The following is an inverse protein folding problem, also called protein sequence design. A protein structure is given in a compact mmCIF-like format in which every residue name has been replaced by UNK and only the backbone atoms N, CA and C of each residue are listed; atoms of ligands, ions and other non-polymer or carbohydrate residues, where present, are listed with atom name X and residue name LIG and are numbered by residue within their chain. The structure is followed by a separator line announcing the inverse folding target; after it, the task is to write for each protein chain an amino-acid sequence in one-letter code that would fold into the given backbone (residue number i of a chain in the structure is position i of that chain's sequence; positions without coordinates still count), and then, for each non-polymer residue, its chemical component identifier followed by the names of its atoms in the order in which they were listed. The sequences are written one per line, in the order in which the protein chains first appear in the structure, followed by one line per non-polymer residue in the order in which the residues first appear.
data_IF_770605806030
#
_entry.id   IF_770605806030
#
_cell.length_a   1.000
_cell.length_b   1.000
_cell.length_c   1.000
_cell.angle_alpha   90.00
_cell.angle_beta   90.00
_cell.angle_gamma   90.00
#
_symmetry.space_group_name_H-M   'P 1'
#
loop_
_entity.id
_entity.type
_entity.pdbx_description
1 polymer ?
#
# COMPACT_ATOMS: atom_id res chain seq x y z
N UNK A 1 -14.77 1.89 18.76
CA UNK A 1 -13.43 0.72 17.68
C UNK A 1 -14.64 0.88 16.18
N UNK A 2 -13.69 0.56 15.20
CA UNK A 2 -14.51 0.57 13.57
C UNK A 2 -14.22 -0.85 13.39
N UNK A 3 -15.12 -1.79 13.73
CA UNK A 3 -15.32 -3.27 13.17
C UNK A 3 -16.56 -3.73 12.23
N UNK A 4 -15.77 -4.35 11.14
CA UNK A 4 -16.42 -4.55 9.93
C UNK A 4 -16.40 -5.95 9.50
N UNK A 5 -17.61 -6.43 9.45
CA UNK A 5 -17.78 -7.93 9.27
C UNK A 5 -18.35 -8.83 8.11
N UNK A 6 -17.77 -8.95 7.26
CA UNK A 6 -18.47 -9.99 6.02
C UNK A 6 -18.32 -11.87 5.91
N UNK A 7 -19.10 -12.35 5.56
CA UNK A 7 -19.68 -13.53 5.46
C UNK A 7 -19.56 -13.79 3.61
N UNK A 8 -19.91 -13.52 2.41
CA UNK A 8 -19.97 -13.83 1.64
C UNK A 8 -19.29 -12.49 0.75
N UNK A 9 -18.56 -11.19 1.03
CA UNK A 9 -18.04 -10.79 0.33
C UNK A 9 -15.94 -11.37 -0.01
N UNK A 10 -15.60 -11.18 -0.76
CA UNK A 10 -14.39 -11.85 -1.39
C UNK A 10 -13.29 -10.92 -2.17
N UNK A 11 -11.94 -11.56 -2.48
CA UNK A 11 -11.10 -10.79 -3.28
C UNK A 11 -11.27 -11.74 -4.23
N UNK A 12 -11.65 -11.24 -5.24
CA UNK A 12 -11.86 -12.04 -6.62
C UNK A 12 -10.34 -12.60 -7.11
N UNK A 13 -9.50 -11.05 -7.17
CA UNK A 13 -8.31 -11.25 -8.04
C UNK A 13 -7.68 -10.04 -8.04
N UNK A 14 -6.39 -10.01 -8.09
CA UNK A 14 -4.71 -9.23 -7.94
C UNK A 14 -4.26 -9.18 -9.22
N UNK A 15 -4.04 -7.71 -9.33
CA UNK A 15 -2.98 -7.71 -10.37
C UNK A 15 -1.90 -6.10 -9.62
N UNK A 16 -0.75 -5.92 -10.40
CA UNK A 16 0.23 -4.98 -10.16
C UNK A 16 1.09 -5.16 -10.93
N UNK A 17 1.04 -3.46 -11.71
CA UNK A 17 2.38 -3.05 -12.18
C UNK A 17 3.59 -2.28 -11.32
N UNK A 18 4.65 -2.32 -11.87
CA UNK A 18 5.33 -1.77 -11.86
C UNK A 18 6.50 -0.95 -12.53
N UNK A 19 7.27 0.24 -12.73
CA UNK A 19 8.43 0.58 -13.63
C UNK A 19 9.20 0.16 -13.74
N UNK A 20 9.37 -0.20 -15.09
CA UNK A 20 10.59 -0.58 -15.57
C UNK A 20 12.02 -0.32 -14.78
N UNK A 21 12.60 0.95 -14.75
CA UNK A 21 13.68 1.52 -14.13
C UNK A 21 13.46 1.33 -12.56
N UNK A 22 14.77 0.52 -13.18
CA UNK A 22 15.33 0.23 -11.38
C UNK A 22 16.73 0.86 -11.06
N UNK A 23 15.99 1.30 -9.58
CA UNK A 23 17.53 1.76 -8.96
C UNK A 23 18.08 0.94 -7.38
N UNK A 24 19.39 0.98 -7.67
CA UNK A 24 20.14 0.57 -7.16
C UNK A 24 20.55 1.00 -5.81
N UNK A 25 19.99 0.94 -4.42
CA UNK A 25 20.42 1.37 -3.03
C UNK A 25 21.91 0.90 -3.33
N UNK A 26 22.74 0.40 -3.55
CA UNK A 26 24.26 0.42 -3.57
C UNK A 26 24.57 1.36 -4.62
N UNK A 27 23.76 2.38 -5.09
CA UNK A 27 24.43 3.37 -6.09
C UNK A 27 24.65 5.12 -5.07
N UNK A 28 23.21 4.62 -4.23
CA UNK A 28 23.80 5.87 -3.21
C UNK A 28 25.28 6.86 -2.56
N UNK A 29 25.77 6.15 -2.69
CA UNK A 29 27.31 6.73 -2.43
C UNK A 29 27.74 8.32 -2.12
N UNK A 30 26.82 8.60 -3.09
CA UNK A 30 26.85 10.11 -3.07
C UNK A 30 26.08 10.51 -1.77
N UNK A 31 25.09 9.95 -1.64
CA UNK A 31 24.56 10.61 -0.41
C UNK A 31 24.46 10.02 1.42
N UNK A 32 24.88 8.36 1.05
CA UNK A 32 25.66 7.87 2.48
C UNK A 32 26.80 7.20 2.13
N UNK A 33 27.66 7.75 3.44
CA UNK A 33 28.94 7.31 2.76
C UNK A 33 29.07 5.75 3.19
N UNK A 34 30.14 4.89 2.38
CA UNK A 34 30.07 3.77 1.75
C UNK A 34 30.42 2.66 2.70
N UNK A 35 30.99 3.14 4.00
CA UNK A 35 31.41 2.59 4.81
C UNK A 35 29.34 2.08 5.57
N UNK A 36 28.62 2.91 5.30
CA UNK A 36 27.43 2.86 6.32
C UNK A 36 26.36 2.24 5.46
N UNK A 37 26.70 2.45 3.84
CA UNK A 37 25.82 2.07 2.90
C UNK A 37 25.28 0.78 3.17
N UNK A 38 26.26 -0.82 2.92
CA UNK A 38 25.73 -1.90 3.34
C UNK A 38 24.59 -1.87 4.49
N UNK A 39 25.41 -1.24 5.44
CA UNK A 39 24.87 -1.37 6.75
C UNK A 39 23.58 -0.84 6.62
N UNK A 40 23.45 -0.15 5.89
CA UNK A 40 21.79 0.70 5.72
C UNK A 40 20.62 -0.59 4.70
N UNK A 41 21.79 -0.85 3.60
CA UNK A 41 20.91 -1.67 2.54
C UNK A 41 20.34 -3.07 3.71
N UNK A 42 21.39 -3.63 4.46
CA UNK A 42 20.71 -4.64 5.09
C UNK A 42 19.88 -4.50 6.17
N UNK A 43 20.04 -3.25 6.58
CA UNK A 43 19.12 -3.00 7.62
C UNK A 43 17.45 -2.41 7.74
N UNK A 44 17.57 -1.66 6.53
CA UNK A 44 16.25 -1.09 6.10
C UNK A 44 15.72 -2.94 5.00
N UNK A 45 16.80 -3.48 4.06
CA UNK A 45 16.33 -4.89 3.28
C UNK A 45 15.93 -4.48 2.16
N UNK A 46 16.09 -3.33 1.45
CA UNK A 46 15.77 -3.00 0.43
C UNK A 46 17.22 -2.57 -0.72
N UNK A 47 17.08 -3.50 -1.46
CA UNK A 47 18.45 -3.90 -2.38
C UNK A 47 18.31 -2.87 -4.12
N UNK A 48 16.54 -2.58 -4.32
CA UNK A 48 16.44 -1.79 -5.44
C UNK A 48 14.99 -1.29 -5.20
N UNK A 49 14.79 -0.54 -5.90
CA UNK A 49 13.52 0.22 -6.21
C UNK A 49 12.58 0.63 -7.42
N UNK A 50 11.53 0.86 -8.06
CA UNK A 50 11.23 0.68 -9.18
C UNK A 50 10.75 1.91 -9.09
N UNK A 51 11.03 3.14 -9.97
CA UNK A 51 10.91 4.15 -10.01
C UNK A 51 10.48 5.22 -11.39
N UNK A 52 9.47 5.72 -11.34
CA UNK A 52 8.14 5.83 -12.57
C UNK A 52 9.27 7.21 -13.01
N UNK A 53 8.82 7.23 -14.21
CA UNK A 53 9.75 8.22 -15.43
C UNK A 53 8.41 9.47 -14.85
N UNK A 54 9.16 10.41 -14.68
CA UNK A 54 8.50 11.91 -14.32
C UNK A 54 7.24 12.29 -15.02
N UNK A 55 6.68 11.72 -15.92
CA UNK A 55 5.71 11.67 -16.94
C UNK A 55 4.30 10.84 -16.72
N UNK A 56 5.36 9.31 -16.20
CA UNK A 56 4.08 8.75 -15.06
C UNK A 56 3.24 8.53 -13.96
N UNK A 57 2.44 8.62 -14.15
CA UNK A 57 1.43 8.96 -12.47
C UNK A 57 1.11 7.53 -12.22
N UNK A 58 0.66 7.75 -10.83
CA UNK A 58 0.01 6.12 -10.48
C UNK A 58 -1.23 6.12 -10.90
N UNK A 59 -1.73 6.42 -11.24
CA UNK A 59 -2.74 6.25 -12.22
C UNK A 59 -2.58 5.40 -13.89
N UNK A 60 -1.29 5.64 -13.95
CA UNK A 60 -0.66 4.79 -15.03
C UNK A 60 -0.94 3.49 -14.93
N UNK A 61 0.38 3.28 -13.77
CA UNK A 61 0.48 1.78 -13.26
C UNK A 61 -0.96 1.36 -13.14
N UNK A 62 -1.75 1.43 -12.39
CA UNK A 62 -3.03 1.28 -12.10
C UNK A 62 -4.05 1.02 -12.98
N UNK A 63 -3.69 1.51 -13.94
CA UNK A 63 -4.76 0.91 -15.06
C UNK A 63 -3.99 0.27 -15.93
N UNK A 64 -2.94 -0.27 -16.06
CA UNK A 64 -2.12 -1.26 -16.34
C UNK A 64 -2.25 -2.69 -15.87
N UNK A 65 -1.95 -2.28 -14.53
CA UNK A 65 -2.68 -3.97 -13.48
C UNK A 65 -4.08 -4.04 -13.97
N UNK A 66 -4.80 -2.83 -13.74
CA UNK A 66 -6.36 -3.30 -14.34
C UNK A 66 -6.80 -4.16 -15.42
N UNK A 67 -6.45 -3.59 -16.35
CA UNK A 67 -6.79 -3.51 -17.85
C UNK A 67 -5.85 -4.94 -17.90
N UNK A 68 -5.01 -5.56 -17.22
CA UNK A 68 -4.30 -6.95 -17.38
C UNK A 68 -5.57 -7.99 -16.59
N UNK A 69 -5.79 -7.79 -15.03
CA UNK A 69 -6.45 -7.89 -14.41
C UNK A 69 -8.22 -8.68 -15.04
N UNK A 70 -8.55 -7.37 -15.37
CA UNK A 70 -9.74 -7.57 -16.40
C UNK A 70 -9.96 -8.66 -17.36
N UNK A 71 -8.82 -8.21 -18.35
CA UNK A 71 -8.38 -9.28 -19.54
C UNK A 71 -8.25 -10.65 -19.47
N UNK A 72 -7.11 -10.96 -18.28
CA UNK A 72 -6.69 -12.32 -17.91
C UNK A 72 -7.84 -13.14 -17.25
N UNK A 73 -8.61 -12.53 -16.58
CA UNK A 73 -9.48 -13.26 -15.53
C UNK A 73 -10.90 -13.11 -16.54
N UNK A 74 -11.54 -11.97 -17.63
CA UNK A 74 -12.32 -12.23 -18.39
C UNK A 74 -13.78 -11.70 -18.05
N UNK A 75 -13.42 -10.15 -17.04
CA UNK A 75 -14.04 -9.64 -16.26
C UNK A 75 -15.37 -9.08 -17.09
N UNK A 76 -16.06 -8.74 -17.62
CA UNK A 76 -17.04 -7.63 -18.03
C UNK A 76 -16.72 -6.65 -17.20
N UNK A 77 -16.56 -5.32 -17.99
CA UNK A 77 -16.80 -4.20 -17.41
C UNK A 77 -18.19 -3.59 -17.16
N UNK A 78 -18.89 -3.96 -17.63
CA UNK A 78 -20.22 -3.58 -16.61
C UNK A 78 -20.94 -4.55 -16.36
N UNK A 79 -20.11 -5.41 -15.44
CA UNK A 79 -20.37 -6.03 -14.24
C UNK A 79 -20.03 -5.09 -13.03
N UNK A 80 -19.06 -3.88 -13.14
CA UNK A 80 -18.66 -3.57 -12.10
C UNK A 80 -19.33 -2.43 -12.13
N UNK A 81 -19.52 -1.81 -10.27
CA UNK A 81 -20.67 -0.86 -10.22
C UNK A 81 -19.79 0.47 -9.35
N UNK A 82 -19.00 -0.13 -8.54
CA UNK A 82 -17.73 0.84 -8.03
C UNK A 82 -16.51 0.93 -8.42
N UNK A 83 -15.71 1.98 -8.68
CA UNK A 83 -14.15 2.34 -8.46
C UNK A 83 -13.77 3.07 -7.31
N UNK A 84 -12.77 2.62 -6.65
CA UNK A 84 -11.65 3.19 -6.00
C UNK A 84 -10.86 3.76 -6.23
N UNK A 85 -10.39 4.46 -5.96
CA UNK A 85 -8.78 5.18 -6.63
C UNK A 85 -8.14 5.38 -4.97
N UNK A 86 -6.90 4.91 -4.41
CA UNK A 86 -6.15 4.84 -3.58
C UNK A 86 -5.08 5.57 -3.90
N UNK A 87 -4.71 7.10 -3.47
CA UNK A 87 -3.15 7.51 -3.85
C UNK A 87 -3.20 8.98 -2.99
N UNK A 88 -1.89 8.74 -2.21
CA UNK A 88 -1.23 10.06 -1.83
C UNK A 88 -0.78 10.87 -3.04
N UNK A 89 -0.40 10.26 -4.49
CA UNK A 89 -0.12 10.76 -5.40
C UNK A 89 -0.94 11.18 -6.53
N UNK A 90 -2.31 12.00 -6.20
CA UNK A 90 -3.05 11.95 -7.59
C UNK A 90 -2.50 12.70 -8.83
N UNK A 91 -3.21 12.77 -10.13
CA UNK A 91 -2.38 12.99 -11.01
C UNK A 91 -3.19 14.56 -10.95
N UNK A 92 -3.72 14.82 -10.20
CA UNK A 92 -4.24 16.38 -10.13
C UNK A 92 -4.58 16.74 -8.88
N UNK A 93 -4.80 18.15 -8.55
CA UNK A 93 -5.43 18.81 -7.22
C UNK A 93 -7.27 18.38 -7.25
N UNK A 94 -7.40 18.57 -8.43
CA UNK A 94 -8.88 18.48 -9.19
C UNK A 94 -8.72 18.66 -10.25
N UNK A 95 -9.68 17.56 -10.87
CA UNK A 95 -10.75 16.76 -10.78
C UNK A 95 -9.96 15.84 -9.38
N UNK A 96 -10.83 14.58 -8.96
CA UNK A 96 -10.06 13.35 -8.30
C UNK A 96 -9.95 12.19 -9.63
N UNK A 97 -8.85 11.52 -9.32
CA UNK A 97 -8.53 10.67 -10.72
C UNK A 97 -9.04 9.64 -10.74
N UNK A 98 -10.09 8.76 -9.76
CA UNK A 98 -11.10 7.74 -10.24
C UNK A 98 -12.03 8.25 -11.68
N UNK A 99 -12.82 9.27 -11.66
CA UNK A 99 -13.56 9.01 -12.64
C UNK A 99 -12.87 9.57 -14.37
N UNK A 100 -11.17 9.80 -14.26
CA UNK A 100 -10.87 10.04 -15.76
C UNK A 100 -10.11 7.86 -15.70
N UNK A 101 -9.85 7.59 -14.62
CA UNK A 101 -9.52 6.15 -14.97
C UNK A 101 -11.25 5.24 -15.35
N UNK A 102 -12.13 5.86 -14.85
CA UNK A 102 -13.22 4.86 -15.65
C UNK A 102 -13.54 5.13 -16.52
N UNK A 103 -13.31 5.90 -17.47
CA UNK A 103 -13.10 6.78 -18.92
C UNK A 103 -11.94 5.72 -19.80
N UNK A 104 -11.01 5.87 -19.00
CA UNK A 104 -9.87 5.43 -19.58
C UNK A 104 -9.98 3.76 -19.43
N UNK A 105 -10.70 3.17 -18.48
CA UNK A 105 -11.01 1.56 -18.33
C UNK A 105 -11.78 1.57 -19.00
N UNK A 106 -13.00 2.33 -19.92
CA UNK A 106 -14.02 2.25 -20.83
C UNK A 106 -15.04 0.89 -19.76
N UNK A 107 -15.31 1.86 -18.47
CA UNK A 107 -16.01 1.50 -17.59
C UNK A 107 -17.83 2.21 -17.62
N UNK A 108 -18.43 1.59 -17.68
CA UNK A 108 -20.12 2.00 -17.10
C UNK A 108 -19.72 3.72 -16.86
N UNK A 109 -20.49 4.60 -17.45
CA UNK A 109 -21.34 6.00 -16.80
C UNK A 109 -21.78 5.71 -15.73
N UNK A 110 -22.73 4.49 -15.40
CA UNK A 110 -23.06 4.27 -13.86
C UNK A 110 -22.19 3.72 -13.01
N UNK A 111 -20.97 3.74 -12.86
CA UNK A 111 -20.28 2.94 -12.11
C UNK A 111 -19.92 4.17 -11.39
N UNK A 112 -19.97 4.39 -9.83
CA UNK A 112 -19.12 5.10 -8.73
C UNK A 112 -17.83 4.89 -8.82
N UNK A 113 -17.70 6.19 -9.00
CA UNK A 113 -16.11 6.57 -9.42
C UNK A 113 -15.96 7.57 -7.71
N UNK A 114 -14.36 7.21 -7.62
CA UNK A 114 -13.74 8.98 -6.10
C UNK A 114 -12.42 8.01 -5.65
N UNK A 115 -11.87 8.90 -5.37
CA UNK A 115 -10.65 8.94 -4.31
C UNK A 115 -10.48 9.08 -2.91
N UNK A 116 -9.65 8.24 -2.29
CA UNK A 116 -8.98 7.85 -1.20
C UNK A 116 -8.15 8.18 -0.77
N UNK A 117 -7.53 9.39 -0.08
CA UNK A 117 -6.17 10.10 0.93
C UNK A 117 -5.95 8.78 2.16
N UNK A 118 -5.30 7.83 2.07
CA UNK A 118 -5.02 6.97 3.43
C UNK A 118 -3.93 6.66 3.65
N UNK A 119 -2.87 7.11 2.73
CA UNK A 119 -1.55 7.03 3.03
C UNK A 119 -1.14 5.64 3.09
N UNK A 120 0.03 4.77 3.92
CA UNK A 120 0.27 3.54 3.64
C UNK A 120 -0.74 2.71 4.60
N UNK A 121 -1.61 2.77 5.07
CA UNK A 121 -3.00 1.91 6.07
C UNK A 121 -3.75 1.84 4.70
N UNK A 122 -3.76 2.44 3.52
CA UNK A 122 -4.83 2.96 2.74
C UNK A 122 -5.41 1.32 1.54
N UNK A 123 -4.49 0.31 1.84
CA UNK A 123 -4.55 -1.08 1.35
C UNK A 123 -5.89 -1.92 2.39
N UNK A 124 -5.84 -1.73 3.07
CA UNK A 124 -6.50 -2.09 4.56
C UNK A 124 -8.48 -1.24 4.33
N UNK A 125 -7.65 -0.12 4.94
CA UNK A 125 -9.18 0.89 4.51
C UNK A 125 -9.68 1.21 3.30
N UNK A 126 -9.19 0.66 2.30
CA UNK A 126 -9.74 0.63 0.77
C UNK A 126 -10.80 -0.64 0.61
N UNK A 127 -9.77 -1.54 1.50
CA UNK A 127 -10.54 -3.34 0.82
C UNK A 127 -11.73 -3.12 2.22
N UNK A 128 -11.77 -2.53 3.19
CA UNK A 128 -13.06 -2.27 4.02
C UNK A 128 -14.17 -1.81 3.17
N UNK A 129 -13.97 -0.74 2.80
CA UNK A 129 -14.92 0.09 1.83
C UNK A 129 -15.35 -0.60 0.74
N UNK A 130 -14.66 -1.41 0.04
CA UNK A 130 -15.10 -2.06 -1.46
C UNK A 130 -15.69 -3.07 -0.70
N UNK A 131 -15.44 -4.21 0.39
CA UNK A 131 -16.17 -4.74 0.86
C UNK A 131 -17.85 -4.70 1.30
N UNK A 132 -17.76 -3.36 1.69
CA UNK A 132 -18.93 -2.62 2.34
C UNK A 132 -19.43 -2.48 0.75
N UNK A 133 -19.51 -1.66 -0.23
CA UNK A 133 -19.76 -1.44 -0.84
C UNK A 133 -20.12 -2.72 -2.08
N UNK A 134 -19.30 -3.92 -1.87
CA UNK A 134 -19.72 -5.24 -2.79
C UNK A 134 -20.92 -5.44 -2.11
N UNK A 135 -20.95 -6.12 -0.52
CA UNK A 135 -22.31 -6.18 -0.08
C UNK A 135 -23.59 -5.60 -0.44
N UNK A 136 -23.33 -4.73 -0.74
CA UNK A 136 -24.81 -4.04 -1.22
C UNK A 136 -25.40 -4.71 -2.66
N UNK A 137 -26.19 -5.41 -2.84
CA UNK A 137 -27.31 -5.70 -3.77
C UNK A 137 -26.95 -4.82 -5.22
N UNK A 138 -26.84 -4.09 -5.38
CA UNK A 138 -26.98 -2.73 -6.45
C UNK A 138 -25.58 -2.78 -6.94
N UNK A 139 -24.06 -3.20 -6.00
CA UNK A 139 -23.05 -2.73 -6.47
C UNK A 139 -22.58 -3.72 -7.09
N UNK A 140 -22.82 -5.05 -7.13
CA UNK A 140 -21.95 -6.49 -7.47
C UNK A 140 -20.41 -6.16 -7.33
N UNK A 141 -19.35 -5.55 -8.32
CA UNK A 141 -18.36 -5.74 -8.07
C UNK A 141 -17.79 -4.30 -8.28
N UNK A 142 -16.75 -4.31 -6.96
CA UNK A 142 -15.67 -3.33 -6.84
C UNK A 142 -14.52 -3.31 -7.26
N UNK A 143 -13.63 -2.21 -8.40
CA UNK A 143 -12.46 -2.38 -8.76
C UNK A 143 -11.54 -1.42 -7.55
N UNK A 144 -10.75 -1.69 -6.49
CA UNK A 144 -9.98 -0.98 -5.93
C UNK A 144 -8.22 -0.79 -6.79
N UNK A 145 -8.38 0.62 -6.98
CA UNK A 145 -6.99 0.85 -7.52
C UNK A 145 -5.95 1.62 -6.53
N UNK A 146 -5.20 0.80 -6.27
CA UNK A 146 -4.23 1.35 -5.60
C UNK A 146 -2.34 1.72 -5.52
N UNK A 147 -2.54 2.59 -6.06
CA UNK A 147 -1.24 3.50 -7.02
C UNK A 147 -0.46 4.23 -5.71
N UNK A 148 1.22 4.30 -6.03
CA UNK A 148 1.77 5.65 -5.85
C UNK A 148 2.99 5.81 -6.51
N UNK A 149 3.19 7.01 -6.94
CA UNK A 149 4.34 7.40 -7.29
C UNK A 149 5.19 8.35 -5.95
N UNK A 150 5.54 7.36 -4.80
CA UNK A 150 6.35 8.70 -3.72
C UNK A 150 7.84 8.52 -3.96
N UNK A 151 8.44 8.35 -5.14
CA UNK A 151 9.89 8.71 -5.63
C UNK A 151 9.55 10.21 -5.94
N UNK A 152 8.34 11.03 -6.29
CA UNK A 152 8.07 12.22 -6.58
C UNK A 152 7.69 13.06 -5.28
N UNK A 153 7.92 12.61 -4.56
CA UNK A 153 7.65 13.09 -3.03
C UNK A 153 8.73 13.35 -2.27
N UNK A 154 10.04 12.83 -2.41
CA UNK A 154 11.09 12.25 -1.88
C UNK A 154 12.06 13.22 -2.08
N UNK A 155 13.14 13.68 -0.88
CA UNK A 155 14.52 14.44 -1.79
C UNK A 155 15.52 13.55 -1.84
N UNK A 156 16.02 13.63 -3.41
CA UNK A 156 17.17 12.89 -3.39
C UNK A 156 18.32 13.28 -2.39
N UNK A 157 18.08 14.09 -2.13
CA UNK A 157 19.13 14.59 -0.31
C UNK A 157 19.14 14.14 0.44
N UNK A 158 18.14 13.37 0.91
CA UNK A 158 17.24 12.95 1.83
C UNK A 158 17.69 11.09 2.32
N UNK A 159 19.20 10.90 3.13
CA UNK A 159 19.11 9.69 3.15
C UNK A 159 18.54 8.87 4.13
N UNK A 160 17.31 9.87 4.73
CA UNK A 160 16.00 8.75 5.47
C UNK A 160 15.16 8.39 4.22
N UNK A 161 14.99 8.61 3.66
CA UNK A 161 13.56 8.71 2.14
C UNK A 161 14.26 8.24 1.09
N UNK A 162 15.25 8.61 0.44
CA UNK A 162 15.50 8.07 -0.38
C UNK A 162 15.41 6.78 -0.87
N UNK A 163 16.52 5.98 0.11
CA UNK A 163 16.46 4.57 0.27
C UNK A 163 15.55 3.66 0.15
N UNK A 164 14.44 4.77 0.84
CA UNK A 164 12.76 3.68 1.24
C UNK A 164 12.22 3.57 0.17
N UNK A 165 11.64 4.18 -0.64
CA UNK A 165 10.37 4.75 -1.39
C UNK A 165 11.08 4.35 -2.70
N UNK A 166 9.45 3.28 -3.21
CA UNK A 166 9.82 2.98 -4.45
C UNK A 166 8.05 2.79 -4.58
N UNK A 167 7.56 3.18 -6.38
CA UNK A 167 6.66 3.16 -7.03
C UNK A 167 5.90 1.63 -7.73
N UNK A 168 4.57 1.83 -7.69
CA UNK A 168 3.72 0.78 -8.19
C UNK A 168 2.41 1.71 -8.21
N UNK A 169 1.52 0.58 -8.64
CA UNK A 169 0.00 0.55 -9.10
C UNK A 169 -0.48 -0.38 -9.09
N UNK A 170 -1.32 -0.90 -8.80
CA UNK A 170 -2.19 -2.43 -8.66
C UNK A 170 -3.82 -2.27 -8.57
N UNK A 171 -4.24 -3.04 -9.25
CA UNK A 171 -5.82 -3.31 -9.41
C UNK A 171 -6.21 -4.59 -8.04
N UNK A 172 -7.38 -4.78 -7.23
CA UNK A 172 -7.85 -5.61 -6.49
C UNK A 172 -9.35 -5.54 -6.96
N UNK A 173 -9.79 -7.01 -7.50
CA UNK A 173 -11.61 -7.06 -7.93
C UNK A 173 -11.80 -7.72 -6.93
N UNK A 174 -12.85 -6.67 -6.29
CA UNK A 174 -13.78 -7.59 -4.64
C UNK A 174 -15.48 -7.47 -5.25
N UNK A 175 -16.15 -8.87 -4.90
CA UNK A 175 -17.03 -9.07 -5.12
C UNK A 175 -17.83 -9.89 -4.27
N UNK A 176 -19.22 -9.80 -4.28
CA UNK A 176 -20.26 -10.48 -3.52
C UNK A 176 -20.26 -12.02 -3.91
N UNK A 177 -20.42 -13.01 -3.76
CA UNK A 177 -20.58 -14.74 -4.03
C UNK A 177 -20.42 -15.27 -2.86
N UNK A 178 -20.89 -16.93 -2.99
CA UNK A 178 -20.69 -18.11 -2.47
C UNK A 178 -19.41 -18.62 -2.11
N UNK A 179 -18.93 -18.92 -1.62
CA UNK A 179 -16.92 -19.48 -1.24
C UNK A 179 -16.61 -18.69 -0.74
N UNK A 180 -17.00 -17.22 -0.20
CA UNK A 180 -16.27 -16.70 -0.34
C UNK A 180 -16.58 -16.78 1.60
N UNK A 181 -14.64 -16.99 2.65
CA UNK A 181 -15.06 -16.48 3.79
C UNK A 181 -15.80 -15.93 4.36
N UNK A 182 -15.38 -16.23 6.11
CA UNK A 182 -15.80 -14.78 6.64
C UNK A 182 -14.34 -13.92 6.88
N UNK A 183 -14.93 -12.65 6.91
CA UNK A 183 -13.68 -11.58 6.91
C UNK A 183 -14.00 -10.40 7.74
N UNK A 184 -12.66 -9.64 8.70
CA UNK A 184 -13.04 -8.63 9.53
C UNK A 184 -12.10 -7.99 9.47
N UNK A 185 -12.35 -6.63 9.49
CA UNK A 185 -11.63 -5.34 9.25
C UNK A 185 -11.80 -4.34 11.01
N UNK A 186 -10.41 -4.24 11.42
CA UNK A 186 -10.33 -3.22 12.50
C UNK A 186 -9.62 -2.32 12.24
N UNK A 187 -10.16 -0.87 12.37
CA UNK A 187 -9.57 0.50 11.70
C UNK A 187 -9.44 1.23 13.09
N UNK A 188 -8.35 2.03 13.04
CA UNK A 188 -7.73 3.35 13.90
C UNK A 188 -7.02 4.33 13.30
N UNK A 189 -7.57 5.50 14.04
CA UNK A 189 -6.66 6.95 13.43
C UNK A 189 -6.54 7.64 14.69
N UNK A 190 -5.78 8.21 15.05
CA UNK A 190 -4.62 9.01 16.02
C UNK A 190 -4.03 10.24 15.08
N UNK A 191 -4.95 11.15 15.47
CA UNK A 191 -4.83 12.53 14.20
C UNK A 191 -3.57 13.38 15.34
N UNK A 192 -3.38 13.03 16.56
CA UNK A 192 -2.49 13.38 17.53
C UNK A 192 -0.62 13.42 16.66
N UNK A 193 -0.61 12.70 15.69
CA UNK A 193 0.62 12.25 14.96
C UNK A 193 0.87 12.77 14.23
N UNK A 194 -0.37 13.75 13.22
CA UNK A 194 -0.35 13.85 11.78
C UNK A 194 0.90 14.71 11.45
N UNK A 195 2.06 15.27 12.27
CA UNK A 195 3.32 15.93 11.88
C UNK A 195 4.74 15.04 11.75
N UNK A 196 4.45 13.39 11.85
CA UNK A 196 5.80 12.96 12.04
C UNK A 196 5.71 12.28 10.75
N UNK A 197 4.80 12.46 9.66
CA UNK A 197 4.74 12.14 8.37
C UNK A 197 3.89 12.88 7.48
N UNK A 198 4.46 14.11 6.90
CA UNK A 198 3.97 14.96 6.24
C UNK A 198 4.72 15.49 4.70
N UNK A 199 4.25 16.03 3.81
CA UNK A 199 4.36 17.40 3.00
C UNK A 199 3.87 18.53 3.64
N UNK A 200 5.16 19.41 4.10
CA UNK A 200 4.46 20.23 4.91
C UNK A 200 3.67 21.36 3.85
N UNK A 201 3.68 21.72 2.50
CA UNK A 201 3.35 22.78 1.72
C UNK A 201 2.70 22.24 0.24
N UNK A 202 2.14 23.04 -0.36
CA UNK A 202 1.83 22.37 -1.75
C UNK A 202 0.22 21.82 -1.47
N UNK A 203 -0.37 21.91 -0.22
CA UNK A 203 -1.94 22.01 0.19
C UNK A 203 -2.78 23.29 0.46
N UNK A 204 -3.60 23.09 0.82
CA UNK A 204 -4.56 24.22 1.03
C UNK A 204 -3.79 25.44 2.28
N UNK A 205 -3.74 24.44 3.33
CA UNK A 205 -3.12 24.67 4.53
C UNK A 205 -2.30 25.78 4.52
N UNK A 206 -1.46 25.24 3.63
CA UNK A 206 -0.23 25.94 3.18
C UNK A 206 0.36 26.03 2.00
N UNK A 207 -0.34 26.64 0.94
CA UNK A 207 -0.30 26.77 -0.73
C UNK A 207 1.57 26.80 -1.14
N UNK A 208 1.58 26.50 -2.47
CA UNK A 208 2.99 26.55 -3.19
C UNK A 208 3.12 28.03 -3.12
N UNK A 209 4.37 28.52 -2.43
CA UNK A 209 5.19 29.83 -2.36
C UNK A 209 6.65 29.51 -2.23
N UNK A 210 7.28 30.48 -2.80
CA UNK A 210 9.20 30.38 -3.10
C UNK A 210 9.67 29.67 -1.74
N UNK A 211 9.29 30.49 -1.10
CA UNK A 211 9.88 29.31 0.90
C UNK A 211 9.65 27.54 1.12
N UNK A 212 8.18 27.38 0.13
CA UNK A 212 8.10 25.76 -0.11
C UNK A 212 9.49 24.87 -1.03
N UNK A 213 9.73 25.80 -1.75
CA UNK A 213 10.55 25.76 -2.61
C UNK A 213 12.06 25.39 -2.29
N UNK A 214 12.26 26.79 -1.09
CA UNK A 214 13.58 26.38 -0.69
C UNK A 214 14.26 25.18 -0.02
N UNK A 215 15.00 24.44 -0.78
CA UNK A 215 16.18 23.43 0.03
C UNK A 215 16.66 24.17 1.35
N UNK A 216 16.69 23.49 2.74
CA UNK A 216 17.48 23.58 3.76
C UNK A 216 17.70 22.67 4.59
N UNK A 217 18.95 22.45 4.87
CA UNK A 217 19.63 21.43 5.46
C UNK A 217 19.11 21.72 6.75
N UNK A 218 18.63 20.07 7.12
CA UNK A 218 18.14 19.93 8.51
C UNK A 218 19.80 19.43 9.34
N UNK A 219 19.01 19.20 10.39
CA UNK A 219 20.70 19.23 11.59
C UNK A 219 21.28 17.84 11.18
N UNK A 220 20.38 16.74 10.84
CA UNK A 220 21.15 15.76 10.10
C UNK A 220 22.07 15.70 8.98
N UNK A 221 22.12 16.42 8.40
CA UNK A 221 23.04 16.92 7.00
C UNK A 221 21.67 16.56 5.62
N UNK A 222 20.79 16.26 5.97
CA UNK A 222 19.54 16.02 4.93
C UNK A 222 18.90 16.99 4.30
N UNK A 223 18.88 17.77 3.16
CA UNK A 223 18.96 18.84 2.28
C UNK A 223 17.28 18.69 1.90
N UNK A 224 16.04 19.35 2.45
CA UNK A 224 14.56 19.16 2.06
C UNK A 224 13.86 20.79 2.03
N UNK A 225 13.19 20.27 0.89
CA UNK A 225 12.11 21.32 0.51
C UNK A 225 10.76 21.21 1.07
N UNK A 226 10.25 21.92 1.39
CA UNK A 226 8.84 21.78 2.59
C UNK A 226 7.44 21.68 1.30
N UNK A 227 7.64 21.04 -0.32
CA UNK A 227 6.75 20.37 -0.88
C UNK A 227 7.35 18.77 -1.00
N UNK A 228 8.40 18.23 -0.46
CA UNK A 228 9.38 17.50 -0.11
C UNK A 228 8.48 16.40 0.93
N UNK A 229 8.47 15.27 1.38
CA UNK A 229 8.11 14.34 2.37
C UNK A 229 9.34 14.60 3.51
N UNK A 230 8.56 15.03 4.79
CA UNK A 230 8.97 14.99 5.54
C UNK A 230 8.85 13.63 6.54
N UNK A 231 9.21 13.22 7.11
CA UNK A 231 9.73 11.81 8.32
C UNK A 231 10.25 12.34 9.59
N UNK A 232 9.80 12.24 10.49
CA UNK A 232 10.29 11.87 11.68
C UNK A 232 10.76 10.34 11.86
N UNK A 233 11.87 9.67 11.65
CA UNK A 233 11.95 8.10 11.53
C UNK A 233 11.57 7.68 12.61
N UNK A 234 12.38 8.18 14.21
CA UNK A 234 12.36 7.02 15.12
C UNK A 234 10.84 7.33 15.63
N UNK A 235 9.94 8.53 15.47
CA UNK A 235 8.74 9.09 15.66
C UNK A 235 7.52 7.78 15.45
N UNK A 236 7.85 7.24 13.54
CA UNK A 236 7.00 6.66 12.64
C UNK A 236 7.36 5.16 13.19
N UNK A 237 8.34 4.81 13.16
CA UNK A 237 8.97 3.25 13.77
C UNK A 237 8.36 3.18 15.38
N UNK A 238 8.56 3.94 16.11
CA UNK A 238 8.17 3.81 17.42
C UNK A 238 6.59 3.45 17.42
N UNK A 239 5.66 4.41 16.77
CA UNK A 239 4.57 4.18 16.46
C UNK A 239 4.24 2.82 15.74
N UNK A 240 4.69 2.49 14.67
CA UNK A 240 4.34 1.09 14.23
C UNK A 240 4.61 -0.03 14.86
N UNK A 241 5.62 -0.18 15.74
CA UNK A 241 6.11 -1.06 16.75
C UNK A 241 5.16 -1.35 17.72
N UNK A 242 4.10 -0.04 17.79
CA UNK A 242 2.89 0.10 19.65
C UNK A 242 2.00 -0.96 18.35
N UNK A 243 1.53 0.26 17.35
CA UNK A 243 -0.03 -0.11 16.84
C UNK A 243 -0.18 -1.49 16.02
N UNK A 244 0.59 -2.12 15.03
CA UNK A 244 0.94 -3.39 14.60
C UNK A 244 0.59 -4.85 15.30
N UNK A 245 1.54 -4.98 16.12
CA UNK A 245 0.78 -6.14 16.87
C UNK A 245 -0.02 -5.84 18.06
N UNK A 246 -0.41 -5.03 18.63
CA UNK A 246 -1.50 -4.94 19.14
C UNK A 246 -2.74 -4.68 18.34
N UNK A 247 -3.20 -4.32 16.68
CA UNK A 247 -3.83 -4.36 16.13
C UNK A 247 -4.35 -6.19 15.50
N UNK A 248 -3.27 -6.60 15.69
CA UNK A 248 -3.19 -8.13 15.46
C UNK A 248 -3.78 -8.73 16.22
N UNK A 249 -3.03 -8.60 17.67
CA UNK A 249 -4.02 -9.31 18.98
C UNK A 249 -5.34 -8.57 19.11
N UNK A 250 -5.81 -7.49 18.80
CA UNK A 250 -6.98 -7.01 18.46
C UNK A 250 -7.87 -7.98 17.85
N UNK A 251 -7.97 -8.21 16.53
CA UNK A 251 -8.55 -8.77 15.60
C UNK A 251 -8.51 -9.90 15.87
N UNK A 252 -7.44 -10.67 16.60
CA UNK A 252 -7.72 -12.28 16.72
C UNK A 252 -8.69 -12.47 17.92
N UNK A 253 -8.76 -11.61 19.07
CA UNK A 253 -9.49 -11.88 20.30
C UNK A 253 -10.92 -11.24 19.70
N UNK A 254 -10.93 -10.99 18.93
CA UNK A 254 -12.50 -10.73 18.08
C UNK A 254 -13.19 -11.44 17.70
N UNK A 255 -12.37 -12.50 16.88
CA UNK A 255 -12.46 -13.88 16.28
C UNK A 255 -12.14 -15.06 17.41
N UNK A 256 -12.18 -14.85 18.02
CA UNK A 256 -11.34 -15.70 19.27
C UNK A 256 -10.61 -16.98 18.58
N UNK A 257 -9.31 -16.48 17.67
CA UNK A 257 -8.30 -17.20 17.05
C UNK A 257 -6.95 -16.95 17.71
N UNK A 258 -6.08 -17.61 17.31
CA UNK A 258 -4.84 -17.13 17.68
C UNK A 258 -3.72 -17.45 16.80
N UNK A 259 -2.85 -16.62 17.01
CA UNK A 259 -1.76 -16.26 15.88
C UNK A 259 -1.42 -17.52 15.21
N UNK A 260 -1.03 -18.70 15.93
CA UNK A 260 -0.85 -19.60 15.46
C UNK A 260 -1.36 -20.68 13.89
N UNK A 261 -2.52 -20.03 14.70
CA UNK A 261 -4.16 -20.34 13.42
C UNK A 261 -4.12 -20.39 12.07
N UNK A 262 -2.93 -18.78 12.17
CA UNK A 262 -2.89 -18.20 10.86
C UNK A 262 -2.12 -18.47 9.62
N UNK A 263 -2.50 -18.71 8.83
CA UNK A 263 -1.34 -19.24 7.65
C UNK A 263 -0.04 -18.42 7.09
N UNK A 264 -0.98 -17.05 7.00
CA UNK A 264 0.62 -15.97 6.62
C UNK A 264 -0.44 -14.47 7.21
N UNK A 265 0.88 -13.29 7.28
CA UNK A 265 0.80 -12.22 7.43
C UNK A 265 1.54 -11.10 6.77
N UNK A 266 0.71 -10.48 6.15
CA UNK A 266 1.06 -9.52 5.11
C UNK A 266 0.95 -8.42 5.53
N UNK A 267 2.15 -7.88 5.92
CA UNK A 267 2.75 -6.67 6.61
C UNK A 267 3.04 -5.15 5.28
N UNK A 268 2.51 -4.07 6.00
CA UNK A 268 2.76 -2.77 4.97
C UNK A 268 4.11 -2.89 4.82
N UNK A 269 4.69 -2.70 3.61
CA UNK A 269 6.54 -3.04 3.39
C UNK A 269 7.23 -1.81 3.81
N UNK A 270 7.28 -1.40 5.17
CA UNK A 270 7.77 -0.05 5.16
C UNK A 270 9.37 -0.07 5.46
N UNK A 271 10.12 -1.34 5.88
CA UNK A 271 11.37 -1.93 6.13
C UNK A 271 11.11 -3.18 6.67
N UNK A 272 12.19 -4.11 6.39
CA UNK A 272 12.43 -5.45 6.75
C UNK A 272 12.82 -5.26 8.34
N UNK A 273 13.28 -4.45 8.84
CA UNK A 273 13.34 -4.25 10.54
C UNK A 273 12.66 -4.07 11.25
N UNK A 274 11.22 -3.73 10.70
CA UNK A 274 10.17 -3.39 11.14
C UNK A 274 9.25 -4.49 10.97
N UNK A 275 9.33 -5.08 10.18
CA UNK A 275 8.30 -6.30 9.63
C UNK A 275 8.79 -7.80 10.63
N UNK A 276 9.95 -7.88 10.76
CA UNK A 276 10.70 -9.35 11.45
C UNK A 276 10.47 -8.81 12.68
N UNK A 277 10.43 -7.28 13.16
CA UNK A 277 10.28 -7.29 14.75
C UNK A 277 8.47 -7.60 14.92
N UNK A 278 7.74 -6.92 14.15
CA UNK A 278 6.27 -7.46 14.59
C UNK A 278 6.09 -9.13 14.13
N UNK A 279 6.79 -9.67 13.12
CA UNK A 279 6.57 -11.03 13.33
C UNK A 279 7.05 -11.88 14.79
N UNK A 280 8.34 -11.33 15.27
CA UNK A 280 9.20 -12.02 16.43
C UNK A 280 8.28 -11.73 17.83
N UNK A 281 7.21 -10.57 17.94
CA UNK A 281 6.84 -9.80 18.55
C UNK A 281 5.66 -10.57 18.85
N UNK A 282 4.77 -10.75 17.69
CA UNK A 282 3.42 -11.71 17.70
C UNK A 282 3.93 -13.40 17.87
N UNK A 283 5.10 -13.71 18.00
CA UNK A 283 5.74 -15.42 17.77
C UNK A 283 5.42 -16.12 16.47
N UNK A 284 5.39 -15.33 15.16
CA UNK A 284 5.01 -15.81 13.94
C UNK A 284 6.27 -16.34 13.45
N UNK A 285 6.08 -17.37 12.51
CA UNK A 285 7.13 -17.77 11.44
C UNK A 285 7.44 -16.84 10.83
N UNK A 286 8.91 -16.45 10.48
CA UNK A 286 9.12 -15.72 9.24
C UNK A 286 9.12 -16.22 7.69
N UNK A 287 8.98 -17.76 7.63
CA UNK A 287 8.80 -18.32 6.62
C UNK A 287 7.30 -17.98 6.06
N UNK A 288 6.57 -17.66 6.98
CA UNK A 288 4.43 -17.46 6.76
C UNK A 288 4.70 -15.83 6.49
N UNK A 289 5.66 -14.81 6.28
CA UNK A 289 5.72 -13.72 6.14
C UNK A 289 6.63 -12.97 4.58
N UNK A 290 5.43 -12.81 3.48
CA UNK A 290 5.53 -12.28 2.54
C UNK A 290 6.86 -11.57 2.41
N UNK A 291 7.72 -11.30 1.43
CA UNK A 291 8.68 -9.79 1.38
C UNK A 291 8.59 -9.83 -0.30
N UNK A 292 8.46 -8.71 -0.38
CA UNK A 292 9.30 -8.00 -1.64
C UNK A 292 9.72 -6.47 -1.85
N UNK A 293 9.87 -6.20 -0.77
CA UNK A 293 10.35 -4.43 -0.78
C UNK A 293 12.27 -4.98 -0.58
N UNK A 294 12.74 -5.98 -1.06
CA UNK A 294 14.00 -6.10 -1.62
C UNK A 294 14.03 -5.35 -2.79
N UNK A 295 12.51 -5.79 -3.55
CA UNK A 295 13.41 -5.41 -5.21
C UNK A 295 12.18 -4.31 -5.26
N UNK A 296 11.28 -3.90 -4.82
CA UNK A 296 10.27 -2.55 -4.99
C UNK A 296 10.38 -1.09 -4.43
N UNK A 297 11.24 -1.96 -3.09
CA UNK A 297 10.97 -0.85 -1.70
C UNK A 297 9.34 -0.83 -1.00
N UNK A 298 9.49 0.53 -0.35
CA UNK A 298 8.68 0.69 -0.05
C UNK A 298 7.22 1.70 -0.97
N UNK A 299 6.57 0.72 -1.59
CA UNK A 299 5.62 0.92 -2.65
C UNK A 299 4.29 1.98 -1.42
N UNK A 300 4.04 2.38 -0.20
CA UNK A 300 3.26 3.10 0.69
C UNK A 300 1.95 1.98 0.51
N UNK A 301 0.98 2.74 0.02
CA UNK A 301 -0.60 2.00 0.21
C UNK A 301 -0.58 0.67 -0.70
N UNK A 302 0.27 0.64 -1.79
CA UNK A 302 0.04 -0.58 -2.97
C UNK A 302 1.07 -1.59 -2.70
N UNK A 303 2.02 -1.68 -1.49
CA UNK A 303 3.12 -2.87 -1.00
C UNK A 303 2.32 -3.85 -0.22
N UNK A 304 0.86 -3.70 0.26
CA UNK A 304 0.46 -5.17 0.25
C UNK A 304 0.05 -5.58 -0.86
N UNK A 305 -0.72 -5.29 -2.07
CA UNK A 305 -1.49 -5.89 -2.92
C UNK A 305 -0.14 -6.45 -3.81
N UNK A 306 0.77 -5.37 -3.77
CA UNK A 306 2.11 -5.64 -4.69
C UNK A 306 2.90 -7.21 -3.91
N UNK A 307 3.07 -7.14 -2.85
CA UNK A 307 3.31 -8.14 -2.02
C UNK A 307 2.71 -8.99 -2.24
N UNK A 308 1.62 -9.06 -2.21
CA UNK A 308 0.64 -10.60 -2.94
C UNK A 308 1.06 -11.06 -4.16
N UNK A 309 1.10 -10.08 -5.25
CA UNK A 309 1.16 -10.42 -6.80
C UNK A 309 2.74 -11.25 -6.86
N UNK A 310 3.88 -10.37 -5.94
CA UNK A 310 5.11 -11.07 -6.60
C UNK A 310 5.39 -12.46 -5.29
N UNK A 311 4.67 -12.64 -4.44
CA UNK A 311 5.29 -14.08 -3.77
C UNK A 311 4.23 -14.69 -3.84
N UNK A 312 3.04 -14.82 -4.24
CA UNK A 312 1.98 -15.80 -4.42
C UNK A 312 1.76 -16.01 -5.68
N UNK A 313 2.12 -15.46 -6.41
CA UNK A 313 1.65 -15.99 -8.02
C UNK A 313 2.39 -17.23 -8.52
N UNK A 314 3.62 -17.65 -8.02
CA UNK A 314 4.17 -19.05 -7.95
C UNK A 314 3.62 -20.18 -7.20
N UNK A 315 2.80 -19.82 -6.73
CA UNK A 315 2.08 -20.89 -5.43
C UNK A 315 2.83 -21.24 -4.21
N UNK A 316 4.07 -20.09 -4.24
CA UNK A 316 5.13 -20.37 -3.37
C UNK A 316 4.36 -20.57 -1.39
N UNK A 317 3.08 -19.69 -1.45
CA UNK A 317 2.10 -19.61 -0.51
C UNK A 317 0.77 -20.68 -0.31
N UNK A 318 1.03 -21.77 -0.09
CA UNK A 318 -0.37 -22.46 -0.92
C UNK A 318 -1.47 -22.67 0.08
N UNK A 319 -1.38 -22.19 1.61
CA UNK A 319 -2.35 -22.19 2.33
C UNK A 319 -2.90 -20.79 2.57
N UNK A 320 -3.88 -19.90 2.48
CA UNK A 320 -4.34 -18.86 2.13
C UNK A 320 -5.83 -18.75 2.72
N UNK A 321 -5.86 -19.44 3.76
CA UNK A 321 -7.12 -19.84 4.70
C UNK A 321 -7.69 -18.68 5.74
N UNK A 322 -6.44 -18.58 6.13
CA UNK A 322 -6.52 -17.61 7.56
C UNK A 322 -5.08 -16.52 7.42
N UNK A 323 -5.75 -15.61 6.51
CA UNK A 323 -4.49 -14.76 6.12
C UNK A 323 -4.78 -13.23 7.16
N UNK A 324 -3.96 -12.76 7.99
CA UNK A 324 -3.88 -11.68 7.94
C UNK A 324 -3.01 -10.33 7.17
N UNK A 325 -3.73 -8.87 7.18
CA UNK A 325 -3.08 -7.80 6.17
C UNK A 325 -3.09 -6.76 7.23
N UNK A 326 -2.07 -6.01 7.61
CA UNK A 326 -1.46 -5.07 8.55
C UNK A 326 -1.14 -3.75 7.77
N UNK A 327 -1.70 -2.52 7.52
CA UNK A 327 -1.35 -1.31 7.04
C UNK A 327 -1.29 -0.69 8.35
N UNK A 328 0.17 0.54 8.19
CA UNK A 328 -0.40 1.76 9.25
C UNK A 328 0.43 3.03 8.51
N UNK A 329 0.39 3.88 8.57
CA UNK A 329 1.24 5.43 7.95
C UNK A 329 0.60 6.58 8.84
N UNK A 330 0.86 7.58 7.72
CA UNK A 330 0.65 8.48 8.20
C UNK A 330 -0.85 9.13 8.12
N UNK A 331 -1.00 10.11 8.97
CA UNK A 331 -2.52 10.51 9.35
C UNK A 331 -2.62 10.84 11.29
N UNK A 332 -2.25 9.82 12.13
CA UNK A 332 -1.25 8.40 11.85
C UNK A 332 -2.63 7.76 11.27
N UNK A 333 -3.06 6.43 10.90
CA UNK A 333 -3.80 5.56 10.71
C UNK A 333 -2.95 4.54 10.81
N UNK A 334 -4.31 3.30 11.20
CA UNK A 334 -3.84 1.94 10.71
C UNK A 334 -5.00 0.96 10.93
N UNK A 335 -4.92 0.06 10.30
CA UNK A 335 -5.85 -1.19 9.89
C UNK A 335 -5.38 -2.24 10.30
N UNK A 336 -5.81 -3.13 10.57
CA UNK A 336 -6.04 -4.68 10.47
C UNK A 336 -7.19 -5.74 9.89
N UNK A 337 -6.71 -6.49 9.01
CA UNK A 337 -7.86 -7.49 8.03
C UNK A 337 -7.30 -8.60 8.69
N UNK A 338 -8.44 -9.34 8.26
CA UNK A 338 -8.37 -10.99 8.83
C UNK A 338 -9.17 -11.65 6.76
N UNK A 339 -8.55 -12.45 6.80
CA UNK A 339 -9.89 -13.03 5.19
C UNK A 339 -9.02 -14.32 5.02
N UNK A 340 -9.96 -14.95 4.13
CA UNK A 340 -9.92 -16.03 3.24
C UNK A 340 -9.33 -15.85 1.57
N UNK A 341 -8.17 -15.89 1.67
CA UNK A 341 -7.89 -16.28 -0.08
C UNK A 341 -7.28 -17.21 -1.02
N UNK A 342 -8.59 -18.01 -0.19
CA UNK A 342 -8.41 -19.51 -0.96
C UNK A 342 -8.80 -19.92 -2.85
N UNK A 343 -9.69 -18.76 -2.82
CA UNK A 343 -10.42 -18.20 -4.45
C UNK A 343 -9.57 -17.23 -4.63
N UNK A 344 -8.43 -16.83 -4.62
CA UNK A 344 -8.16 -15.45 -4.88
C UNK A 344 -7.23 -16.00 -6.50
N UNK A 345 -7.18 -15.23 -7.31
CA UNK A 345 -6.35 -15.19 -8.70
C UNK A 345 -5.41 -13.79 -8.67
N UNK A 346 -4.28 -14.52 -9.16
CA UNK A 346 -3.25 -13.71 -9.38
C UNK A 346 -2.63 -13.51 -10.34
N UNK A 347 -2.61 -12.28 -10.91
CA UNK A 347 -2.27 -12.01 -12.57
C UNK A 347 -0.51 -11.99 -12.35
N UNK A 348 -0.37 -12.29 -13.02
CA UNK A 348 1.21 -11.75 -13.72
C UNK A 348 2.52 -11.04 -13.40
N UNK A 349 2.53 -10.23 -12.47
CA UNK A 349 3.53 -8.95 -12.59
C UNK A 349 3.93 -7.92 -13.78
N UNK A 350 3.31 -7.03 -13.97
CA UNK A 350 3.56 -6.19 -15.01
C UNK A 350 4.55 -5.16 -14.88
N UNK A 351 5.84 -4.57 -15.86
CA UNK A 351 6.34 -3.80 -15.94
C UNK A 351 5.94 -2.69 -17.20
N UNK A 352 5.46 -1.47 -16.27
CA UNK A 352 5.76 -0.20 -17.93
C UNK A 352 6.31 -0.08 -18.22
#
# INVERSE_FOLDING_TARGET
MAILKYTDVGIHSVSACVPKKIVRNSELGYLIPQEDLDKTIHSIGIRERRIAEWDVCSSDLCCKAAERLLLEHGIDRDSIGALIFISQTPDYRQPSTAPSLQDRLGLPKTVMAFDINMACSGYVYGLSIAYSLASQDGIGRVLLLVGETMSKTVSDHDKVTTPLFGDAGTATLIEKGEGYGPSCFVLHSDGGGSDMLRVPYGGYRNPSCMEGFERKMDGEGNILGGEQLHMRGMDVFNFGLRVVPSGIKEILKILDMRVEDMDMIHFHQANRFMTDFFAKKLRFPLDRVPYSLEYFGNTSAASIPLNMVHTMYDGSFPRRRHVLMAGFGAGLAWGTAYLSLENLRISKLIEY
#
